data_IF_084269526852
#
_entry.id   IF_084269526852
#
_cell.length_a   1.000
_cell.length_b   1.000
_cell.length_c   1.000
_cell.angle_alpha   90.00
_cell.angle_beta   90.00
_cell.angle_gamma   90.00
#
_symmetry.space_group_name_H-M   'P 1'
#
loop_
_entity.id
_entity.type
_entity.pdbx_description
1 polymer ?
#
# COMPACT_ATOMS: atom_id res chain seq x y z
N UNK A 1 -9.81 3.28 26.40
CA UNK A 1 -9.54 5.18 25.96
C UNK A 1 -8.65 4.77 24.57
N UNK A 2 -9.74 5.02 23.90
CA UNK A 2 -9.60 5.40 22.60
C UNK A 2 -8.97 6.40 22.01
N UNK A 3 -7.73 6.34 21.50
CA UNK A 3 -6.63 7.03 20.93
C UNK A 3 -7.30 7.78 19.66
N UNK A 4 -7.57 8.65 19.66
CA UNK A 4 -7.78 9.85 18.00
C UNK A 4 -6.65 9.70 17.65
N UNK A 5 -6.35 8.77 16.59
CA UNK A 5 -5.46 7.95 15.78
C UNK A 5 -5.62 8.99 14.28
N UNK A 6 -6.55 9.54 14.01
CA UNK A 6 -6.93 10.61 13.29
C UNK A 6 -7.01 12.29 13.15
N UNK A 7 -5.66 12.50 13.63
CA UNK A 7 -4.72 13.90 13.29
C UNK A 7 -3.43 14.06 13.85
N UNK A 8 -2.08 14.04 13.71
CA UNK A 8 -2.00 15.14 12.47
C UNK A 8 -1.22 14.80 11.85
N UNK A 9 -2.18 15.65 10.11
CA UNK A 9 -0.68 15.48 9.21
C UNK A 9 0.17 16.61 9.28
N UNK A 10 1.26 16.47 10.00
CA UNK A 10 2.37 17.53 9.69
C UNK A 10 2.26 17.91 8.66
N UNK A 11 1.66 19.41 8.35
CA UNK A 11 1.60 20.15 7.13
C UNK A 11 3.26 19.68 6.59
N UNK A 12 2.98 19.58 5.51
CA UNK A 12 4.10 20.66 4.42
C UNK A 12 3.61 21.58 3.98
N UNK A 13 3.59 22.06 5.40
CA UNK A 13 3.35 23.72 6.02
C UNK A 13 4.63 24.22 5.44
N UNK A 14 5.23 24.18 5.37
CA UNK A 14 6.96 24.68 4.69
C UNK A 14 6.65 25.12 2.93
N UNK A 15 5.93 24.12 2.49
CA UNK A 15 5.72 24.34 0.74
C UNK A 15 3.83 24.43 0.27
N UNK A 16 4.19 25.81 0.39
CA UNK A 16 3.16 26.84 -0.82
C UNK A 16 2.50 26.54 -1.90
N UNK A 17 2.26 24.96 -1.53
CA UNK A 17 1.79 24.23 -3.38
C UNK A 17 1.31 23.20 -2.77
N UNK A 18 -0.13 23.17 -3.79
CA UNK A 18 -0.84 22.60 -3.47
C UNK A 18 -0.45 20.53 -3.40
N UNK A 19 -0.49 19.35 -3.26
CA UNK A 19 -0.61 18.12 -2.94
C UNK A 19 -1.09 17.63 -4.08
N UNK A 20 -0.86 16.94 -5.12
CA UNK A 20 -1.32 15.90 -6.30
C UNK A 20 -1.52 14.79 -5.54
N UNK A 21 -0.80 13.91 -4.61
CA UNK A 21 -0.89 12.74 -4.41
C UNK A 21 -0.19 12.38 -3.23
N UNK A 22 -0.54 11.87 -2.36
CA UNK A 22 0.71 11.91 -0.91
C UNK A 22 0.21 9.82 -1.01
N UNK A 23 1.57 9.48 -0.39
CA UNK A 23 1.82 7.97 -0.20
C UNK A 23 2.09 8.03 1.54
N UNK A 24 2.30 6.98 2.26
CA UNK A 24 2.76 6.61 3.67
C UNK A 24 3.79 6.21 3.52
N UNK A 25 5.19 6.62 4.01
CA UNK A 25 6.03 5.34 4.41
C UNK A 25 6.05 4.90 5.73
N UNK A 26 5.48 3.78 5.18
CA UNK A 26 5.39 2.30 6.66
C UNK A 26 6.85 1.86 7.11
N UNK A 27 7.34 1.50 7.79
CA UNK A 27 8.19 1.02 8.48
C UNK A 27 8.16 -0.55 9.03
N UNK A 28 8.40 -1.33 9.18
CA UNK A 28 8.12 -2.82 10.02
C UNK A 28 9.54 -2.89 10.72
N UNK A 29 9.33 -2.73 12.02
CA UNK A 29 10.36 -2.39 13.34
C UNK A 29 11.24 -4.05 13.05
N UNK A 30 12.38 -3.99 12.85
CA UNK A 30 12.94 -5.54 12.71
C UNK A 30 12.69 -6.25 13.99
N UNK A 31 13.21 -5.59 15.11
CA UNK A 31 12.46 -6.79 16.50
C UNK A 31 11.03 -6.68 16.77
N UNK A 32 10.40 -5.70 16.79
CA UNK A 32 8.97 -6.35 16.93
C UNK A 32 7.95 -6.31 16.17
N UNK A 33 8.42 -6.56 15.07
CA UNK A 33 7.83 -6.37 14.19
C UNK A 33 6.53 -5.68 13.60
N UNK A 34 6.12 -4.76 14.92
CA UNK A 34 5.17 -3.37 14.30
C UNK A 34 5.79 -3.01 13.02
N UNK A 35 4.26 -2.37 12.89
CA UNK A 35 4.15 -1.38 11.67
C UNK A 35 3.87 0.00 12.47
N UNK A 36 4.72 0.86 11.34
CA UNK A 36 4.52 2.04 11.61
C UNK A 36 4.43 3.35 10.62
N UNK A 37 3.64 4.12 10.19
CA UNK A 37 3.95 5.13 9.53
C UNK A 37 4.69 6.22 9.90
N UNK A 38 6.24 6.27 9.51
CA UNK A 38 7.39 7.00 9.77
C UNK A 38 7.53 8.41 8.78
N UNK A 39 6.85 7.95 7.62
CA UNK A 39 6.72 9.31 6.45
C UNK A 39 6.17 9.61 5.33
N UNK A 40 5.86 10.13 4.84
CA UNK A 40 5.04 10.77 4.16
C UNK A 40 5.81 11.54 2.65
N UNK A 41 5.47 10.83 1.97
CA UNK A 41 6.04 11.19 0.31
C UNK A 41 4.97 11.84 -0.42
N UNK A 42 4.75 13.30 -0.99
CA UNK A 42 4.18 14.02 -1.24
C UNK A 42 4.61 14.32 -3.08
N UNK A 43 3.89 14.02 -3.97
CA UNK A 43 3.62 14.57 -5.33
C UNK A 43 2.83 16.22 -5.36
N UNK A 44 3.74 16.77 -5.94
CA UNK A 44 3.11 18.56 -5.69
C UNK A 44 2.73 18.66 -6.93
N UNK A 45 1.45 19.82 -7.53
CA UNK A 45 1.18 20.44 -8.30
C UNK A 45 1.85 21.02 -9.05
N UNK A 46 3.39 21.36 -9.27
CA UNK A 46 4.26 21.64 -9.92
C UNK A 46 5.18 20.71 -10.53
N UNK A 47 5.20 19.44 -10.29
CA UNK A 47 5.63 18.30 -10.55
C UNK A 47 7.12 18.25 -9.46
N UNK A 48 7.43 19.03 -8.84
CA UNK A 48 8.18 18.32 -7.39
C UNK A 48 7.47 17.66 -6.81
N UNK A 49 8.57 17.11 -5.36
CA UNK A 49 8.20 16.08 -4.74
C UNK A 49 8.09 16.56 -3.15
N UNK A 50 7.87 16.11 -2.59
CA UNK A 50 8.20 16.97 -0.70
C UNK A 50 8.25 15.36 0.01
N UNK A 51 9.52 15.34 1.01
CA UNK A 51 9.20 13.80 1.99
C UNK A 51 9.41 14.67 3.53
N UNK A 52 8.78 14.15 4.16
CA UNK A 52 8.88 14.33 5.43
C UNK A 52 8.45 13.39 6.64
N UNK A 53 9.25 13.44 7.93
CA UNK A 53 8.82 12.33 8.54
C UNK A 53 7.68 13.07 9.61
N UNK A 54 6.76 11.75 9.81
CA UNK A 54 5.85 11.87 10.59
C UNK A 54 6.33 12.07 12.29
N UNK A 55 5.26 12.52 13.14
CA UNK A 55 5.02 12.49 14.30
C UNK A 55 5.86 11.39 14.88
N UNK A 56 5.29 10.06 14.82
CA UNK A 56 5.36 8.75 15.15
C UNK A 56 6.69 7.96 14.71
N UNK A 57 7.35 8.76 13.82
CA UNK A 57 9.00 8.23 13.63
C UNK A 57 9.72 9.10 14.55
N UNK A 58 9.69 10.27 15.04
CA UNK A 58 10.13 11.29 15.84
C UNK A 58 10.07 10.66 17.68
N UNK A 59 8.86 10.11 17.56
CA UNK A 59 8.77 9.46 19.02
C UNK A 59 8.83 7.78 19.21
N UNK A 60 9.39 7.27 18.11
CA UNK A 60 9.89 5.73 18.21
C UNK A 60 11.26 5.58 18.35
N UNK A 61 11.83 5.80 19.26
CA UNK A 61 13.14 5.53 19.96
C UNK A 61 14.42 4.73 19.32
N UNK A 62 13.30 3.42 18.78
CA UNK A 62 14.21 2.78 17.89
C UNK A 62 14.24 2.76 16.04
N UNK A 63 13.33 3.89 15.79
CA UNK A 63 13.54 4.05 14.46
C UNK A 63 14.57 4.80 14.13
N UNK A 64 15.19 4.17 12.72
CA UNK A 64 16.32 5.09 12.26
C UNK A 64 16.12 5.72 11.08
N UNK A 65 16.80 6.99 10.89
CA UNK A 65 16.23 8.16 9.59
C UNK A 65 16.78 7.49 8.24
N UNK A 66 16.51 7.45 7.62
CA UNK A 66 16.84 7.08 6.08
C UNK A 66 17.75 8.14 5.97
N UNK A 67 19.20 7.27 5.77
CA UNK A 67 20.29 8.07 5.04
C UNK A 67 19.75 9.40 3.33
N UNK A 68 19.37 9.19 3.14
CA UNK A 68 19.06 10.46 2.08
C UNK A 68 17.97 11.32 3.17
N UNK A 69 18.06 11.27 4.27
CA UNK A 69 16.91 12.09 4.85
C UNK A 69 17.03 12.17 6.58
N UNK A 70 19.01 12.71 6.61
CA UNK A 70 18.84 12.38 8.03
C UNK A 70 18.46 13.09 9.17
N UNK A 71 17.64 14.22 8.96
CA UNK A 71 17.00 15.26 10.22
C UNK A 71 15.46 14.22 10.01
N UNK A 72 15.42 14.46 10.81
CA UNK A 72 13.96 13.82 10.95
C UNK A 72 12.97 14.74 11.11
N UNK A 73 13.60 16.55 11.62
CA UNK A 73 12.98 17.42 11.37
C UNK A 73 12.59 18.37 10.10
N UNK A 74 12.98 17.85 9.43
CA UNK A 74 13.23 18.56 8.29
C UNK A 74 12.10 18.20 7.02
N UNK A 75 11.52 19.14 5.98
CA UNK A 75 11.03 18.86 4.85
C UNK A 75 11.87 18.82 3.69
N UNK A 76 12.09 17.58 2.73
CA UNK A 76 12.67 17.75 1.44
C UNK A 76 12.05 18.07 0.78
N UNK A 77 12.25 18.66 -0.19
CA UNK A 77 11.92 18.96 -1.61
C UNK A 77 13.08 18.97 -2.62
N UNK A 78 12.50 18.22 -3.77
CA UNK A 78 13.31 17.51 -4.68
C UNK A 78 12.22 17.80 -6.44
N UNK A 79 13.35 18.27 -7.34
CA UNK A 79 12.27 18.54 -8.73
C UNK A 79 12.12 16.96 -9.18
N UNK A 80 12.78 16.09 -8.45
CA UNK A 80 12.49 14.52 -9.61
C UNK A 80 12.40 13.78 -8.00
N UNK A 81 11.80 12.76 -7.83
CA UNK A 81 11.61 11.61 -7.50
C UNK A 81 12.66 10.83 -6.72
N UNK A 82 13.00 10.96 -4.93
CA UNK A 82 14.19 11.27 -4.63
C UNK A 82 14.62 9.64 -4.45
N UNK A 83 16.11 9.19 -4.79
CA UNK A 83 16.64 7.95 -4.98
C UNK A 83 16.19 6.47 -4.08
N UNK A 84 15.57 7.20 -3.18
CA UNK A 84 15.12 5.88 -2.07
C UNK A 84 14.24 5.31 -1.94
N UNK A 85 13.03 6.44 -3.40
CA UNK A 85 11.94 5.49 -4.06
C UNK A 85 12.19 5.25 -5.12
N UNK A 86 12.90 5.82 -6.08
CA UNK A 86 12.95 5.38 -7.58
C UNK A 86 13.71 4.12 -7.57
N UNK A 87 14.33 3.47 -6.20
CA UNK A 87 15.39 2.23 -5.89
C UNK A 87 14.41 1.21 -5.90
N UNK A 88 12.98 1.35 -5.71
CA UNK A 88 11.97 0.53 -5.45
C UNK A 88 10.48 0.50 -6.56
N UNK A 89 11.33 1.07 -7.51
CA UNK A 89 10.39 0.91 -8.86
C UNK A 89 11.40 -0.14 -9.87
N UNK A 90 10.17 -0.75 -10.82
CA UNK A 90 11.02 -1.63 -11.40
C UNK A 90 11.73 -0.72 -12.70
N UNK A 91 12.82 -1.39 -13.52
CA UNK A 91 13.81 -0.25 -13.83
C UNK A 91 12.27 -0.55 -15.80
N UNK A 92 12.10 0.49 -16.11
CA UNK A 92 11.68 0.67 -17.47
C UNK A 92 12.25 -0.07 -18.67
N UNK A 93 13.80 0.13 -18.47
CA UNK A 93 14.08 -0.84 -19.43
C UNK A 93 14.66 -2.38 -19.62
N UNK A 94 13.45 -3.13 -18.38
CA UNK A 94 13.29 -4.43 -18.87
C UNK A 94 12.33 -5.32 -19.34
N UNK A 95 12.47 -5.70 -20.06
CA UNK A 95 11.83 -6.69 -21.08
C UNK A 95 10.59 -7.07 -20.59
N UNK A 96 10.27 -7.33 -19.23
CA UNK A 96 9.15 -7.71 -18.42
C UNK A 96 8.23 -6.74 -17.77
N UNK A 97 9.20 -5.27 -18.10
CA UNK A 97 8.47 -3.97 -17.83
C UNK A 97 6.53 -4.14 -18.34
N UNK A 98 6.50 -4.34 -19.08
CA UNK A 98 5.06 -3.96 -19.98
C UNK A 98 4.17 -4.98 -19.17
N UNK A 99 4.21 -6.32 -18.79
CA UNK A 99 4.18 -7.22 -18.31
C UNK A 99 3.54 -7.12 -16.71
N UNK A 100 4.60 -6.45 -16.25
CA UNK A 100 4.36 -6.00 -14.74
C UNK A 100 3.67 -4.68 -14.43
N UNK A 101 3.55 -3.55 -15.29
CA UNK A 101 2.43 -2.62 -15.30
C UNK A 101 0.75 -3.17 -16.34
N UNK A 102 0.65 -4.23 -16.62
CA UNK A 102 -0.44 -5.02 -17.16
C UNK A 102 -0.88 -6.16 -15.65
N UNK A 103 0.07 -6.35 -15.16
CA UNK A 103 -0.03 -7.16 -13.62
C UNK A 103 -1.06 -6.23 -12.59
N UNK A 104 -0.27 -4.75 -13.02
CA UNK A 104 -0.54 -3.62 -11.85
C UNK A 104 -1.73 -3.25 -12.45
N UNK A 105 -2.23 -3.46 -13.73
CA UNK A 105 -3.99 -2.81 -13.85
C UNK A 105 -3.39 -1.89 -14.40
N UNK A 106 -2.39 -1.01 -14.92
CA UNK A 106 -1.85 0.13 -15.93
C UNK A 106 -1.73 -0.45 -17.23
N UNK A 107 -2.55 0.00 -18.27
CA UNK A 107 -3.05 0.16 -19.31
C UNK A 107 -1.75 0.77 -20.32
N UNK A 108 -1.52 2.03 -19.73
CA UNK A 108 -0.55 2.98 -20.99
C UNK A 108 0.65 2.88 -20.34
N UNK A 109 1.65 1.88 -20.62
CA UNK A 109 3.15 2.31 -20.40
C UNK A 109 3.86 3.46 -20.85
N UNK A 110 3.04 4.30 -21.52
CA UNK A 110 3.81 5.70 -21.86
C UNK A 110 3.20 6.70 -20.74
N UNK A 111 2.73 6.21 -19.67
CA UNK A 111 2.03 7.08 -18.48
C UNK A 111 3.32 7.15 -17.62
N UNK A 112 4.00 8.46 -17.33
CA UNK A 112 4.82 8.39 -16.06
C UNK A 112 3.88 9.09 -14.69
N UNK A 113 4.19 7.69 -14.45
CA UNK A 113 3.10 7.14 -13.12
C UNK A 113 3.86 6.81 -11.85
N UNK A 114 5.24 7.26 -11.37
CA UNK A 114 6.12 6.45 -10.56
C UNK A 114 4.97 6.34 -8.87
N UNK A 115 4.62 7.61 -8.87
CA UNK A 115 4.21 7.29 -7.38
C UNK A 115 2.56 6.27 -7.42
N UNK A 116 1.48 5.85 -8.87
CA UNK A 116 1.12 5.07 -8.63
C UNK A 116 1.53 3.55 -8.72
N UNK A 117 3.01 3.14 -8.99
CA UNK A 117 3.33 2.26 -8.98
C UNK A 117 3.85 1.88 -7.62
N UNK A 118 4.11 2.78 -7.09
CA UNK A 118 5.11 2.45 -5.78
C UNK A 118 3.33 2.25 -4.36
N UNK A 119 2.38 3.24 -4.97
CA UNK A 119 1.51 2.88 -4.21
C UNK A 119 0.63 1.70 -4.78
N UNK A 120 0.72 0.99 -6.05
CA UNK A 120 -0.10 -0.71 -5.98
C UNK A 120 0.89 -1.78 -5.43
N UNK A 121 2.67 -1.62 -6.44
CA UNK A 121 3.14 -2.56 -5.21
C UNK A 121 3.85 -2.38 -4.17
N UNK A 122 3.31 -1.49 -3.22
CA UNK A 122 4.33 -1.44 -1.80
C UNK A 122 5.50 -1.14 -1.86
N UNK A 123 6.26 -0.79 -2.70
CA UNK A 123 7.60 -0.54 -2.96
C UNK A 123 8.48 -1.52 -2.24
N UNK A 124 8.34 -3.29 -2.11
CA UNK A 124 9.32 -3.80 -1.36
C UNK A 124 10.59 -3.88 -1.84
N UNK A 125 11.17 -4.11 -1.27
CA UNK A 125 12.79 -4.41 -1.10
C UNK A 125 13.42 -5.11 -0.44
N UNK A 126 14.32 -6.33 -0.70
CA UNK A 126 14.26 -7.54 -0.09
C UNK A 126 15.40 -7.07 0.91
N UNK A 127 16.23 -6.22 0.74
CA UNK A 127 16.81 -5.38 1.70
C UNK A 127 16.93 -4.73 3.09
N UNK A 128 15.51 -3.96 2.65
CA UNK A 128 14.79 -3.69 3.72
C UNK A 128 13.01 -3.65 4.60
N UNK A 129 12.34 -3.34 5.11
CA UNK A 129 11.46 -3.48 5.64
C UNK A 129 10.16 -2.17 5.44
N UNK A 130 10.29 -1.46 4.47
CA UNK A 130 10.10 -0.20 3.91
C UNK A 130 8.93 -0.77 3.18
N UNK A 131 7.63 -0.07 3.14
CA UNK A 131 6.46 -0.02 2.58
C UNK A 131 5.65 1.26 2.08
N UNK A 132 5.15 1.53 0.80
CA UNK A 132 4.59 2.84 0.38
C UNK A 132 3.22 2.28 0.06
N UNK A 133 2.39 2.95 0.95
CA UNK A 133 0.63 2.67 0.78
C UNK A 133 0.17 3.88 0.50
N UNK A 134 -1.14 4.05 -0.51
CA UNK A 134 -2.23 4.99 -0.30
C UNK A 134 -2.63 5.26 1.13
N UNK A 135 -3.14 6.49 1.06
CA UNK A 135 -3.86 7.69 2.52
C UNK A 135 -5.34 6.23 1.87
N UNK A 136 -5.82 5.93 2.89
CA UNK A 136 -7.00 5.04 3.49
C UNK A 136 -7.94 5.95 3.53
N UNK A 137 -8.18 7.59 3.03
CA UNK A 137 -8.61 8.34 3.28
C UNK A 137 -9.81 8.48 2.46
N UNK A 138 -11.58 9.19 3.42
CA UNK A 138 -12.60 8.65 2.07
C UNK A 138 -12.26 10.41 1.24
N UNK A 139 -12.65 10.33 0.55
CA UNK A 139 -13.34 11.42 -1.05
C UNK A 139 -13.75 12.09 -0.21
N UNK A 140 -14.43 13.67 -0.84
CA UNK A 140 -15.41 14.34 -0.49
C UNK A 140 -17.06 13.58 -0.83
N UNK A 141 -17.40 12.27 -1.35
CA UNK A 141 -18.54 11.56 -1.55
C UNK A 141 -18.33 10.43 -0.28
N UNK A 142 -17.58 10.16 0.56
CA UNK A 142 -17.21 9.64 1.66
C UNK A 142 -17.00 8.37 1.38
N UNK A 143 -16.29 8.08 -0.11
CA UNK A 143 -15.94 6.91 -0.12
C UNK A 143 -14.29 6.82 -0.35
N UNK A 144 -14.09 5.68 0.53
CA UNK A 144 -12.37 5.15 0.41
C UNK A 144 -11.67 4.04 -0.48
N UNK A 145 -11.29 4.28 -1.93
CA UNK A 145 -10.28 3.13 -2.00
C UNK A 145 -8.88 2.91 -1.88
N UNK A 146 -8.58 1.49 -2.11
CA UNK A 146 -7.41 1.72 -1.82
C UNK A 146 -7.44 0.44 -2.71
N UNK A 147 -5.78 0.01 -2.83
CA UNK A 147 -5.00 -1.05 -3.91
C UNK A 147 -3.64 -1.77 -3.07
N UNK A 148 -4.13 -2.70 -3.05
CA UNK A 148 -2.69 -4.04 -2.83
C UNK A 148 -2.64 -5.29 -3.24
N UNK A 149 -1.34 -5.41 -3.66
CA UNK A 149 -1.27 -6.75 -3.74
C UNK A 149 -1.35 -8.05 -2.83
N UNK A 150 -1.98 -8.81 -3.15
CA UNK A 150 -2.29 -10.48 -1.72
C UNK A 150 -1.19 -10.61 -1.78
N UNK A 151 -0.49 -11.14 -0.20
CA UNK A 151 0.22 -11.83 0.18
C UNK A 151 0.14 -13.44 -0.22
N UNK A 152 1.45 -14.08 -0.10
CA UNK A 152 1.26 -15.58 0.04
C UNK A 152 0.61 -16.51 -0.88
N UNK A 153 0.40 -16.31 -2.01
CA UNK A 153 -0.56 -16.49 -3.44
C UNK A 153 -0.03 -17.60 -3.44
N UNK A 154 1.82 -17.57 -3.90
CA UNK A 154 2.45 -18.82 -3.71
C UNK A 154 1.89 -20.17 -2.96
N UNK A 155 2.15 -19.98 -1.62
CA UNK A 155 1.31 -20.78 -0.69
C UNK A 155 0.15 -21.73 -0.70
N UNK A 156 -0.94 -20.50 -1.27
CA UNK A 156 -2.04 -21.15 -1.39
C UNK A 156 -2.55 -21.81 -2.94
N UNK A 157 -2.07 -20.63 -3.59
CA UNK A 157 -2.42 -20.82 -5.19
C UNK A 157 -1.22 -21.31 -6.14
N UNK A 158 -0.20 -22.42 -5.36
CA UNK A 158 1.08 -22.55 -6.42
C UNK A 158 0.90 -22.34 -7.86
N UNK A 159 -0.03 -23.14 -8.82
CA UNK A 159 -0.32 -23.16 -9.58
C UNK A 159 -0.76 -22.09 -10.38
N UNK A 160 -1.76 -21.36 -9.79
CA UNK A 160 -2.24 -19.95 -9.97
C UNK A 160 -3.76 -20.91 -10.60
N UNK A 161 -4.26 -21.83 -10.52
CA UNK A 161 -5.06 -22.74 -11.03
C UNK A 161 -6.65 -22.07 -10.29
N UNK A 162 -6.57 -21.43 -8.94
CA UNK A 162 -7.71 -20.89 -8.43
C UNK A 162 -7.94 -19.52 -8.86
N UNK A 163 -6.97 -18.82 -9.69
CA UNK A 163 -6.69 -17.85 -9.95
C UNK A 163 -6.73 -17.34 -11.17
N UNK A 164 -6.53 -18.70 -11.98
CA UNK A 164 -7.25 -19.01 -13.46
C UNK A 164 -8.47 -18.55 -13.93
N UNK A 165 -9.57 -19.10 -12.66
CA UNK A 165 -10.72 -19.18 -12.77
C UNK A 165 -11.44 -17.41 -12.61
N UNK A 166 -10.63 -17.29 -11.58
CA UNK A 166 -11.03 -15.96 -11.28
C UNK A 166 -10.83 -14.61 -11.98
N UNK A 167 -12.07 -13.48 -12.53
CA UNK A 167 -12.01 -12.79 -13.18
C UNK A 167 -11.97 -11.29 -12.86
N UNK A 168 -11.21 -10.22 -13.90
CA UNK A 168 -11.29 -8.98 -13.08
C UNK A 168 -12.37 -8.25 -12.54
N UNK A 169 -12.72 -7.95 -11.95
CA UNK A 169 -13.97 -7.30 -10.86
C UNK A 169 -14.62 -8.00 -10.25
N UNK A 170 -14.34 -9.04 -10.56
CA UNK A 170 -14.91 -10.37 -9.03
C UNK A 170 -14.98 -9.94 -7.74
N UNK A 171 -16.11 -9.84 -6.96
CA UNK A 171 -16.30 -9.64 -5.45
C UNK A 171 -15.33 -10.94 -4.81
N UNK A 172 -14.33 -10.53 -3.76
CA UNK A 172 -13.43 -11.59 -2.62
C UNK A 172 -14.07 -11.48 -1.17
N UNK A 173 -13.52 -12.42 -0.70
CA UNK A 173 -14.03 -12.57 0.46
C UNK A 173 -13.09 -12.40 1.57
N UNK A 174 -13.31 -11.77 2.94
CA UNK A 174 -11.88 -11.82 3.62
C UNK A 174 -12.45 -13.10 4.72
N UNK A 175 -11.73 -13.89 5.73
CA UNK A 175 -11.86 -14.44 6.41
C UNK A 175 -10.92 -14.81 7.30
N UNK A 176 -10.91 -14.22 8.43
CA UNK A 176 -9.93 -14.23 9.56
C UNK A 176 -9.68 -15.86 10.21
N UNK A 177 -8.42 -15.64 9.64
CA UNK A 177 -7.59 -17.14 10.71
C UNK A 177 -6.82 -16.61 12.19
N UNK A 178 -7.37 -17.32 12.96
CA UNK A 178 -6.90 -16.34 14.32
C UNK A 178 -6.02 -17.51 15.00
N UNK A 179 -5.77 -19.05 14.32
CA UNK A 179 -5.07 -20.45 14.76
C UNK A 179 -3.89 -20.04 13.56
N UNK A 180 -3.28 -19.26 13.13
CA UNK A 180 -2.20 -18.41 12.00
C UNK A 180 -1.18 -18.42 12.67
N UNK A 181 0.04 -19.63 12.19
CA UNK A 181 0.64 -19.62 13.22
C UNK A 181 1.80 -18.30 13.15
N UNK A 182 1.77 -18.03 11.91
CA UNK A 182 2.63 -16.48 12.32
C UNK A 182 1.74 -15.39 12.67
N UNK A 183 0.76 -14.92 12.21
CA UNK A 183 -0.21 -13.75 12.76
C UNK A 183 -1.49 -13.99 12.88
N UNK A 184 -1.79 -13.83 14.29
CA UNK A 184 -3.19 -14.25 15.05
C UNK A 184 -4.31 -13.37 14.22
N UNK A 185 -3.58 -12.22 13.56
CA UNK A 185 -4.62 -11.35 13.35
C UNK A 185 -4.94 -11.16 11.35
N UNK A 186 -4.35 -13.06 11.14
CA UNK A 186 -4.18 -12.90 9.47
C UNK A 186 -5.84 -13.07 8.54
N UNK A 187 -5.71 -12.40 7.83
CA UNK A 187 -7.23 -11.89 6.97
C UNK A 187 -7.01 -13.04 5.97
N UNK A 188 -7.53 -14.17 5.12
CA UNK A 188 -6.77 -14.75 4.09
C UNK A 188 -8.22 -14.02 2.91
N UNK A 189 -7.97 -14.21 1.73
CA UNK A 189 -8.37 -13.44 0.80
C UNK A 189 -9.20 -15.08 0.19
N UNK A 190 -10.31 -14.70 -0.35
CA UNK A 190 -11.24 -15.70 -0.91
C UNK A 190 -11.84 -15.47 -1.84
N UNK A 191 -11.73 -16.66 -2.92
CA UNK A 191 -12.63 -16.23 -3.92
C UNK A 191 -14.05 -16.72 -3.94
N UNK A 192 -15.02 -16.71 -4.82
CA UNK A 192 -16.46 -16.84 -4.51
C UNK A 192 -17.18 -18.23 -3.62
N UNK A 193 -15.84 -19.46 -4.28
CA UNK A 193 -16.14 -20.84 -3.94
C UNK A 193 -16.06 -21.06 -2.47
N UNK A 194 -15.41 -19.69 -2.14
CA UNK A 194 -14.49 -20.05 -0.53
C UNK A 194 -12.97 -20.57 0.04
N UNK A 195 -12.72 -20.58 -1.10
CA UNK A 195 -11.35 -21.26 -1.49
C UNK A 195 -9.96 -20.13 -1.43
N UNK A 196 -9.21 -20.47 -0.72
CA UNK A 196 -7.79 -18.87 -0.36
C UNK A 196 -7.27 -18.71 -1.02
N UNK A 197 -6.80 -17.85 -1.93
CA UNK A 197 -5.84 -17.55 -2.61
C UNK A 197 -4.62 -16.34 -2.85
N UNK A 198 -4.63 -16.23 -1.14
CA UNK A 198 -3.98 -14.87 -0.91
C UNK A 198 -4.21 -14.22 0.85
N UNK A 199 -3.53 -13.67 1.49
CA UNK A 199 -3.42 -12.76 2.67
C UNK A 199 -3.26 -11.22 2.07
N UNK A 200 -4.46 -10.72 3.35
CA UNK A 200 -4.09 -9.53 3.02
C UNK A 200 -2.49 -9.11 3.96
N UNK A 201 -1.84 -8.40 3.36
CA UNK A 201 -0.55 -7.98 3.79
C UNK A 201 -0.60 -7.25 5.26
N UNK A 202 0.02 -7.40 5.96
CA UNK A 202 0.37 -7.37 7.39
C UNK A 202 0.33 -5.88 7.46
N UNK A 203 0.49 -5.29 7.31
CA UNK A 203 0.74 -3.70 7.09
C UNK A 203 -0.54 -2.99 6.69
N UNK A 204 -1.07 -3.71 6.59
CA UNK A 204 -2.81 -3.24 6.16
C UNK A 204 -3.46 -3.27 6.81
N UNK A 205 -3.60 -4.80 8.03
CA UNK A 205 -4.48 -5.06 8.57
C UNK A 205 -4.75 -4.14 9.57
N UNK A 206 -3.78 -3.19 10.39
CA UNK A 206 -4.98 -2.66 10.95
C UNK A 206 -5.74 -1.27 10.62
N UNK A 207 -5.44 -1.10 9.45
CA UNK A 207 -5.75 0.10 9.12
C UNK A 207 -6.90 -0.45 8.19
N UNK A 208 -7.22 -2.04 7.76
CA UNK A 208 -8.71 -2.54 7.04
C UNK A 208 -9.39 -2.75 8.53
N UNK A 209 -9.00 -2.99 9.76
CA UNK A 209 -10.07 -3.05 10.82
C UNK A 209 -10.59 -1.94 11.25
N UNK A 210 -9.58 -0.88 10.95
CA UNK A 210 -9.94 0.50 11.16
C UNK A 210 -11.11 1.26 10.37
N UNK A 211 -10.93 0.82 9.41
CA UNK A 211 -11.98 0.77 8.28
C UNK A 211 -13.35 0.22 8.25
N UNK A 212 -13.14 -0.89 8.70
CA UNK A 212 -14.09 -1.79 8.91
C UNK A 212 -14.97 -1.38 10.68
N UNK A 213 -14.39 -0.84 10.91
CA UNK A 213 -14.67 -0.30 12.67
C UNK A 213 -15.97 1.71 12.14
N UNK A 214 -15.75 1.70 11.01
CA UNK A 214 -16.42 2.99 10.36
C UNK A 214 -17.19 3.14 9.41
N UNK A 215 -16.81 1.86 8.43
CA UNK A 215 -17.46 1.31 7.23
C UNK A 215 -18.69 1.22 7.44
N UNK A 216 -20.05 0.93 6.98
CA UNK A 216 -20.97 0.48 7.04
C UNK A 216 -20.66 -0.60 6.13
N UNK A 217 -20.27 -0.96 5.00
CA UNK A 217 -19.90 -1.53 4.38
C UNK A 217 -18.49 -1.56 3.46
N UNK A 218 -17.44 -3.08 3.41
CA UNK A 218 -16.26 -2.76 2.75
C UNK A 218 -16.89 -3.77 1.61
N UNK A 219 -16.10 -3.81 0.84
CA UNK A 219 -15.97 -4.60 -0.97
C UNK A 219 -14.26 -4.68 -1.03
N UNK A 220 -13.77 -6.18 -1.09
CA UNK A 220 -13.14 -6.29 -1.50
C UNK A 220 -12.81 -6.86 -3.20
N UNK A 221 -12.14 -6.15 -4.16
CA UNK A 221 -12.26 -6.74 -5.72
C UNK A 221 -11.47 -7.22 -5.51
N UNK A 222 -11.19 -8.20 -7.04
CA UNK A 222 -10.02 -8.24 -7.94
C UNK A 222 -10.06 -7.32 -8.95
N UNK A 223 -9.15 -6.36 -8.31
CA UNK A 223 -9.06 -5.18 -9.21
C UNK A 223 -8.17 -5.85 -10.82
N UNK A 224 -7.28 -6.66 -10.82
CA UNK A 224 -6.44 -7.16 -11.55
C UNK A 224 -5.91 -8.59 -11.42
N UNK A 225 -6.22 -9.81 -12.19
CA UNK A 225 -5.76 -11.12 -11.95
C UNK A 225 -4.80 -11.53 -12.65
N UNK A 226 -3.84 -12.28 -12.85
CA UNK A 226 -2.50 -12.42 -13.67
C UNK A 226 -1.50 -13.45 -13.65
N UNK A 227 -2.43 -14.78 -13.58
CA UNK A 227 -2.11 -16.04 -13.20
C UNK A 227 -1.12 -16.54 -13.48
N UNK A 228 -0.55 -15.93 -14.84
CA UNK A 228 0.97 -16.59 -15.22
C UNK A 228 1.89 -15.19 -15.01
N UNK A 229 1.39 -14.01 -14.03
CA UNK A 229 2.76 -13.32 -13.32
C UNK A 229 3.40 -13.90 -12.31
N UNK A 230 4.40 -13.37 -11.91
CA UNK A 230 5.35 -13.70 -10.55
C UNK A 230 4.21 -13.61 -9.35
N UNK A 231 4.77 -14.73 -8.43
CA UNK A 231 3.43 -14.74 -7.53
C UNK A 231 2.71 -13.82 -6.54
N UNK A 232 3.95 -12.84 -6.29
CA UNK A 232 3.07 -11.50 -5.82
C UNK A 232 2.28 -10.75 -6.33
N UNK A 233 2.76 -10.88 -7.97
CA UNK A 233 1.91 -10.02 -8.80
C UNK A 233 0.43 -10.63 -9.37
N UNK A 234 0.10 -11.75 -8.83
CA UNK A 234 -1.00 -12.77 -9.56
C UNK A 234 -2.16 -12.13 -9.53
N UNK A 235 -2.23 -11.47 -7.83
CA UNK A 235 -4.31 -10.89 -7.63
C UNK A 235 -3.25 -9.30 -7.20
N UNK A 236 -3.94 -8.50 -8.11
CA UNK A 236 -4.31 -6.76 -7.55
C UNK A 236 -5.74 -6.74 -7.05
N UNK A 237 -5.59 -6.19 -5.54
CA UNK A 237 -6.96 -6.52 -5.10
C UNK A 237 -7.30 -4.45 -4.77
N UNK A 238 -8.65 -4.30 -4.69
CA UNK A 238 -9.16 -3.03 -3.88
C UNK A 238 -10.04 -3.20 -3.77
N UNK A 239 -9.88 -2.31 -2.20
CA UNK A 239 -10.58 -1.65 -1.39
C UNK A 239 -11.52 -1.03 -2.33
N UNK A 240 -13.09 -1.04 -2.10
CA UNK A 240 -13.88 -0.06 -1.76
C UNK A 240 -14.76 0.16 -0.45
N UNK A 241 -14.85 1.30 -0.06
CA UNK A 241 -15.52 1.31 1.60
C UNK A 241 -16.35 2.97 1.22
N UNK A 242 -17.87 2.74 1.60
CA UNK A 242 -18.35 4.22 2.09
C UNK A 242 -18.15 3.83 3.93
N UNK A 243 -17.71 5.45 3.93
CA UNK A 243 -17.96 5.87 5.14
C UNK A 243 -18.76 6.83 5.72
N UNK A 244 -19.23 7.07 6.48
CA UNK A 244 -20.47 8.01 7.26
C UNK A 244 -19.90 9.50 6.94
N UNK A 245 -19.96 10.46 6.21
CA UNK A 245 -19.66 11.73 7.02
C UNK A 245 -19.22 12.38 8.28
N UNK A 246 -18.00 12.73 8.95
CA UNK A 246 -18.29 12.89 10.44
C UNK A 246 -18.87 14.33 10.44
#
# INVERSE_FOLDING_TARGET
MATDALSRVVPVSDVDVEVSRRLFLIWQNPESRQFMRVGVLCELADGRYAFAYTDDARAAADFYPLTQFPDVDRTYVSTGLPAFFVNRLMSRKRDSFPGYLRSLGIDSPDLDTPMELLARTGGPRATDTFHLVDDLVADADGVVTSRFLASGVRYLDADGARLACLKDGERLQLRSEPDNPVNERAQLICVGSGEPVGYVPDWLLADLEDLQARAGRIEIVAERVSPDAQPHLRLLCRIEARVSPR
#
